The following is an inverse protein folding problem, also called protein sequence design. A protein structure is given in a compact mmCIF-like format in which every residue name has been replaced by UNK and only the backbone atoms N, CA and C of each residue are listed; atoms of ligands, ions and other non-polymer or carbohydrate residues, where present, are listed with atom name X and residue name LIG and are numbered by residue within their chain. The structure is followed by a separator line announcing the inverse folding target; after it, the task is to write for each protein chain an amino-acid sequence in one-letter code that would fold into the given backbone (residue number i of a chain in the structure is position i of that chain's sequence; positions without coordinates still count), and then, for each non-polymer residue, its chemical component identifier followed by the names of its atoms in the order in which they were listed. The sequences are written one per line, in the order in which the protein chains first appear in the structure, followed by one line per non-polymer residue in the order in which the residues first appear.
data_IF_836735543750
#
_entry.id   IF_836735543750
#
_cell.length_a   1.000
_cell.length_b   1.000
_cell.length_c   1.000
_cell.angle_alpha   90.00
_cell.angle_beta   90.00
_cell.angle_gamma   90.00
#
_symmetry.space_group_name_H-M   'P 1'
#
loop_
_entity.id
_entity.type
_entity.pdbx_description
1 polymer ?
#
# COMPACT_ATOMS: atom_id res chain seq x y z
N UNK A 1 37.69 24.99 -55.22
CA UNK A 1 36.67 24.36 -55.79
C UNK A 1 34.98 24.49 -54.69
N UNK A 2 33.84 25.09 -55.11
CA UNK A 2 32.93 24.70 -53.97
C UNK A 2 32.85 23.26 -54.03
N UNK A 3 32.58 21.93 -53.51
CA UNK A 3 32.29 20.84 -54.18
C UNK A 3 30.70 21.15 -53.67
N UNK A 4 29.66 20.85 -54.47
CA UNK A 4 28.50 21.06 -54.10
C UNK A 4 27.74 19.75 -53.12
N UNK A 5 27.97 19.87 -52.02
CA UNK A 5 27.62 18.59 -51.00
C UNK A 5 26.25 18.87 -50.58
N UNK A 6 25.75 18.10 -50.61
CA UNK A 6 24.80 17.76 -49.18
C UNK A 6 24.75 17.48 -48.20
N UNK A 7 24.00 17.82 -47.20
CA UNK A 7 24.54 17.71 -45.81
C UNK A 7 23.35 17.55 -44.65
N UNK A 8 23.71 16.54 -43.93
CA UNK A 8 22.38 15.73 -43.08
C UNK A 8 22.63 15.90 -41.89
N UNK A 9 22.16 16.15 -41.06
CA UNK A 9 22.43 15.88 -39.10
C UNK A 9 20.78 14.98 -39.30
N UNK A 10 21.58 13.67 -38.64
CA UNK A 10 21.01 12.89 -37.97
C UNK A 10 20.66 13.20 -36.39
N UNK A 11 18.80 13.29 -36.48
CA UNK A 11 18.34 13.27 -35.22
C UNK A 11 17.95 12.20 -34.70
N UNK A 12 17.57 12.53 -33.11
CA UNK A 12 17.24 11.39 -31.82
C UNK A 12 16.28 10.60 -32.31
N UNK A 13 15.19 10.84 -33.41
CA UNK A 13 14.29 9.98 -33.43
C UNK A 13 14.46 9.59 -35.18
N UNK A 14 15.89 9.54 -35.57
CA UNK A 14 16.07 8.86 -36.86
C UNK A 14 15.90 9.61 -38.07
N UNK A 15 15.25 10.45 -37.94
CA UNK A 15 15.06 11.39 -38.88
C UNK A 15 16.45 12.29 -39.42
N UNK A 16 16.02 13.12 -40.44
CA UNK A 16 17.48 13.75 -40.65
C UNK A 16 16.63 14.92 -41.22
N UNK A 17 18.12 16.05 -40.82
CA UNK A 17 17.72 17.68 -40.97
C UNK A 17 18.34 18.10 -41.95
N UNK A 18 18.43 18.81 -42.94
CA UNK A 18 19.28 19.23 -44.15
C UNK A 18 20.01 20.50 -43.19
N UNK A 19 21.50 20.36 -43.38
CA UNK A 19 22.34 21.64 -42.95
C UNK A 19 22.71 22.35 -43.89
N UNK A 20 23.09 23.53 -44.01
CA UNK A 20 23.70 24.57 -44.91
C UNK A 20 24.97 24.56 -44.98
N UNK A 21 25.30 24.82 -45.96
CA UNK A 21 27.11 24.36 -46.34
C UNK A 21 28.17 25.47 -44.96
N UNK A 22 27.26 26.27 -44.95
CA UNK A 22 27.49 27.77 -44.60
C UNK A 22 28.07 27.38 -42.90
N UNK A 23 26.72 26.49 -42.18
CA UNK A 23 27.38 25.86 -41.08
C UNK A 23 27.58 24.80 -40.76
N UNK A 24 28.33 24.06 -41.51
CA UNK A 24 28.46 22.95 -41.64
C UNK A 24 30.08 22.64 -40.36
N UNK A 25 30.62 23.81 -40.16
CA UNK A 25 31.68 23.68 -38.84
C UNK A 25 30.81 23.72 -37.83
N UNK A 26 29.84 24.36 -37.63
CA UNK A 26 29.41 24.50 -36.16
C UNK A 26 28.50 23.16 -35.90
N UNK A 27 28.23 21.88 -36.75
CA UNK A 27 27.65 20.92 -36.71
C UNK A 27 28.53 19.81 -36.51
N UNK A 28 30.18 20.12 -36.82
CA UNK A 28 30.44 19.23 -36.79
C UNK A 28 31.14 19.40 -34.70
N UNK A 29 30.00 18.66 -34.00
CA UNK A 29 29.95 18.72 -32.31
C UNK A 29 30.27 16.81 -32.10
N UNK A 30 30.81 16.90 -30.25
CA UNK A 30 31.22 15.71 -30.16
C UNK A 30 29.63 15.04 -30.15
N UNK A 31 28.42 15.07 -30.12
CA UNK A 31 27.38 14.29 -30.37
C UNK A 31 26.49 14.22 -31.15
N UNK A 32 27.13 14.32 -32.46
CA UNK A 32 26.19 15.03 -33.52
C UNK A 32 26.59 13.76 -34.85
N UNK A 33 26.17 13.06 -35.23
CA UNK A 33 25.93 12.31 -36.68
C UNK A 33 25.51 12.69 -37.99
N UNK A 34 26.62 13.08 -38.63
CA UNK A 34 26.56 14.11 -40.05
C UNK A 34 26.46 13.43 -40.87
N UNK A 35 25.47 13.15 -41.97
CA UNK A 35 25.50 12.21 -43.37
C UNK A 35 26.02 13.15 -44.69
N UNK A 36 27.11 12.86 -45.42
CA UNK A 36 27.68 14.44 -45.91
C UNK A 36 27.54 13.19 -47.65
N UNK A 37 27.01 13.76 -48.41
CA UNK A 37 26.97 13.27 -49.79
C UNK A 37 27.42 14.38 -50.56
N UNK A 38 28.24 13.44 -51.58
CA UNK A 38 29.07 13.79 -52.68
C UNK A 38 28.22 13.99 -54.26
N UNK A 39 27.36 14.34 -54.72
CA UNK A 39 27.38 13.43 -55.86
C UNK A 39 27.66 13.21 -57.00
N UNK A 40 28.67 13.87 -57.60
CA UNK A 40 29.82 13.60 -58.61
C UNK A 40 30.16 12.18 -58.32
N UNK A 41 30.18 11.83 -56.94
CA UNK A 41 30.99 10.69 -57.00
C UNK A 41 30.23 10.04 -56.22
N UNK A 42 28.82 10.11 -56.50
CA UNK A 42 27.51 9.22 -55.61
C UNK A 42 27.81 8.01 -54.34
N UNK A 43 29.31 9.21 -53.33
CA UNK A 43 29.76 9.02 -52.30
C UNK A 43 28.96 9.42 -50.84
N UNK A 44 28.49 8.34 -50.02
CA UNK A 44 27.71 9.25 -48.32
C UNK A 44 28.70 8.92 -47.66
N UNK A 45 28.92 9.99 -46.69
CA UNK A 45 30.16 10.26 -45.74
C UNK A 45 29.30 10.26 -44.30
N UNK A 46 29.90 8.99 -43.70
CA UNK A 46 28.83 9.04 -42.53
C UNK A 46 30.20 9.64 -41.42
N UNK A 47 29.74 11.01 -40.55
CA UNK A 47 30.75 11.49 -39.69
C UNK A 47 30.19 11.32 -38.13
N UNK A 48 30.91 10.69 -37.70
CA UNK A 48 30.46 10.64 -35.89
C UNK A 48 31.06 11.01 -35.04
N UNK A 49 30.52 11.90 -34.53
CA UNK A 49 31.22 13.05 -33.23
C UNK A 49 31.65 11.23 -31.97
N UNK A 50 33.00 12.45 -31.62
CA UNK A 50 33.44 11.03 -30.31
C UNK A 50 32.54 11.08 -29.01
N UNK A 51 31.78 11.56 -29.10
CA UNK A 51 30.94 10.70 -27.78
C UNK A 51 29.11 11.59 -28.21
N UNK A 52 28.85 9.97 -29.43
CA UNK A 52 27.33 10.16 -29.86
C UNK A 52 27.05 9.36 -28.88
N UNK A 53 25.53 9.59 -28.44
CA UNK A 53 24.68 8.67 -27.83
C UNK A 53 24.57 7.07 -28.05
N UNK A 54 24.51 5.88 -27.44
CA UNK A 54 24.00 4.99 -27.98
C UNK A 54 22.96 4.18 -28.81
N UNK A 55 21.58 5.78 -28.73
CA UNK A 55 20.14 5.71 -29.21
C UNK A 55 20.96 6.26 -30.84
N UNK A 56 21.56 7.13 -31.00
CA UNK A 56 21.92 7.46 -31.97
C UNK A 56 22.71 7.15 -32.61
N UNK A 57 23.97 5.94 -31.98
CA UNK A 57 24.11 4.91 -32.47
C UNK A 57 23.82 3.51 -33.26
N UNK A 58 22.47 3.69 -32.74
CA UNK A 58 21.87 2.41 -32.76
C UNK A 58 21.13 2.40 -34.35
N UNK A 59 20.55 3.84 -34.63
CA UNK A 59 20.68 4.15 -36.08
C UNK A 59 21.50 4.17 -37.02
N UNK A 60 22.80 4.65 -36.89
CA UNK A 60 23.63 4.49 -37.96
C UNK A 60 24.12 3.18 -38.82
N UNK A 61 23.36 1.87 -39.02
CA UNK A 61 23.52 0.67 -39.29
C UNK A 61 22.35 1.38 -41.19
N UNK A 62 21.38 2.03 -40.22
CA UNK A 62 20.30 2.16 -41.26
C UNK A 62 20.22 3.28 -42.08
N UNK A 63 21.39 4.44 -41.94
CA UNK A 63 21.29 5.77 -42.34
C UNK A 63 20.89 5.62 -43.93
N UNK A 64 21.59 4.68 -44.74
CA UNK A 64 21.70 4.68 -45.76
C UNK A 64 20.46 4.22 -46.74
N UNK A 65 19.80 3.18 -45.75
CA UNK A 65 18.21 2.68 -46.04
C UNK A 65 17.48 4.05 -45.98
N UNK A 66 17.79 4.92 -45.21
CA UNK A 66 17.04 5.90 -44.46
C UNK A 66 16.70 7.34 -45.37
N UNK A 67 18.11 7.65 -46.08
CA UNK A 67 18.42 9.04 -46.36
C UNK A 67 18.07 8.28 -48.15
N UNK A 68 17.98 7.02 -48.56
CA UNK A 68 17.34 6.46 -50.14
C UNK A 68 15.92 6.83 -49.79
N UNK A 69 15.58 5.95 -48.98
CA UNK A 69 13.76 6.50 -49.06
C UNK A 69 13.35 7.69 -48.80
N UNK A 70 14.24 8.71 -48.68
CA UNK A 70 13.79 10.53 -47.79
C UNK A 70 14.21 10.71 -49.32
N UNK A 71 15.00 10.82 -49.94
CA UNK A 71 15.45 10.91 -51.11
C UNK A 71 15.97 10.15 -52.16
N UNK A 72 15.08 9.57 -52.69
CA UNK A 72 15.29 8.91 -53.86
C UNK A 72 15.95 9.19 -54.94
N UNK A 73 16.19 10.23 -55.40
CA UNK A 73 16.80 11.00 -56.23
C UNK A 73 18.57 10.98 -55.71
N UNK A 74 18.66 11.13 -54.41
CA UNK A 74 20.57 10.61 -54.10
C UNK A 74 20.58 9.05 -54.58
N UNK A 75 21.45 8.75 -55.57
CA UNK A 75 22.32 7.60 -55.92
C UNK A 75 23.20 7.01 -55.07
N UNK A 76 23.27 6.87 -53.88
CA UNK A 76 24.35 6.30 -53.07
C UNK A 76 25.20 4.63 -53.54
N UNK A 77 26.33 4.95 -54.51
CA UNK A 77 26.77 4.05 -54.79
C UNK A 77 27.73 3.43 -53.79
N UNK A 78 28.58 4.23 -52.84
CA UNK A 78 29.37 4.12 -51.80
C UNK A 78 28.68 4.80 -50.61
N UNK A 79 28.58 3.91 -49.39
CA UNK A 79 28.70 4.72 -47.61
C UNK A 79 30.43 4.21 -47.21
N UNK A 80 30.64 5.42 -46.24
CA UNK A 80 32.11 5.53 -45.24
C UNK A 80 31.50 5.93 -44.22
N UNK A 81 32.32 5.03 -43.24
CA UNK A 81 32.02 5.86 -42.12
C UNK A 81 33.20 6.55 -41.26
N UNK A 82 33.03 7.50 -40.50
CA UNK A 82 34.44 8.49 -39.91
C UNK A 82 34.35 8.53 -38.85
N UNK A 83 34.98 8.29 -38.15
CA UNK A 83 35.11 8.46 -36.35
C UNK A 83 35.79 9.77 -36.31
N UNK A 84 35.20 10.90 -35.56
CA UNK A 84 35.65 12.15 -34.92
C UNK A 84 37.43 11.68 -34.77
N UNK A 85 38.54 12.66 -35.45
CA UNK A 85 39.50 12.60 -34.93
C UNK A 85 40.77 11.96 -35.92
N UNK A 86 39.59 11.11 -36.90
CA UNK A 86 40.14 10.09 -37.52
C UNK A 86 40.00 9.98 -39.29
N UNK A 87 39.71 11.79 -39.31
CA UNK A 87 39.17 11.76 -40.80
C UNK A 87 40.57 11.73 -41.90
N UNK A 88 40.46 11.58 -43.28
CA UNK A 88 40.92 11.44 -44.01
C UNK A 88 41.16 12.57 -44.92
N UNK A 89 42.74 12.74 -44.75
CA UNK A 89 42.84 14.63 -46.27
C UNK A 89 41.89 14.34 -47.05
N UNK A 90 41.50 13.17 -48.05
CA UNK A 90 40.11 13.40 -48.75
C UNK A 90 38.58 14.08 -48.67
N UNK A 91 38.71 13.40 -47.39
CA UNK A 91 37.69 14.02 -46.79
C UNK A 91 37.53 15.19 -46.06
N UNK A 92 38.00 15.81 -45.99
CA UNK A 92 38.47 17.25 -45.50
C UNK A 92 38.52 17.85 -46.92
N UNK A 93 39.06 17.53 -47.87
CA UNK A 93 39.31 18.68 -49.01
C UNK A 93 38.01 18.65 -49.84
N UNK A 94 37.26 17.48 -49.26
CA UNK A 94 35.62 17.56 -50.14
C UNK A 94 34.99 18.07 -49.39
N UNK A 95 34.79 18.05 -48.21
CA UNK A 95 34.00 19.45 -47.41
C UNK A 95 34.75 20.83 -47.32
N UNK A 96 35.82 20.48 -47.44
CA UNK A 96 36.37 22.46 -47.77
C UNK A 96 36.51 22.72 -46.27
N UNK A 97 36.88 21.89 -45.31
CA UNK A 97 37.48 22.41 -43.92
C UNK A 97 38.92 21.95 -43.83
N UNK A 98 40.06 22.73 -43.24
CA UNK A 98 41.41 23.01 -42.69
C UNK A 98 41.31 21.90 -41.46
N UNK A 99 41.91 20.86 -41.68
CA UNK A 99 42.48 19.88 -40.45
C UNK A 99 42.84 20.60 -39.14
N UNK A 100 43.43 21.77 -39.08
CA UNK A 100 43.91 22.45 -38.07
C UNK A 100 41.88 23.43 -37.56
N UNK A 101 41.71 23.93 -38.45
CA UNK A 101 40.18 24.26 -37.74
C UNK A 101 39.11 23.54 -36.95
N UNK A 102 39.00 21.81 -37.92
CA UNK A 102 38.12 20.99 -37.13
C UNK A 102 38.78 21.05 -35.77
N UNK A 103 39.93 20.52 -35.90
CA UNK A 103 40.44 20.00 -34.68
C UNK A 103 40.51 21.14 -33.69
N UNK A 104 40.35 22.14 -33.88
CA UNK A 104 41.08 23.54 -32.54
C UNK A 104 39.59 23.64 -32.45
N UNK A 105 38.54 23.22 -33.26
CA UNK A 105 37.08 23.61 -32.78
C UNK A 105 36.43 21.89 -32.11
N UNK A 106 36.71 21.11 -31.89
CA UNK A 106 36.31 19.77 -31.49
C UNK A 106 37.26 20.09 -30.44
N UNK A 107 38.46 20.44 -29.92
CA UNK A 107 38.78 20.74 -28.89
C UNK A 107 38.72 21.84 -28.18
N UNK A 108 38.05 23.06 -28.43
CA UNK A 108 37.33 23.81 -27.57
C UNK A 108 36.30 23.47 -26.95
N UNK A 109 35.39 22.57 -27.82
CA UNK A 109 33.92 21.98 -27.50
C UNK A 109 34.52 20.92 -26.54
N UNK A 110 35.12 20.00 -26.69
CA UNK A 110 35.70 19.14 -25.30
C UNK A 110 36.18 19.93 -24.37
N UNK A 111 36.90 21.19 -24.15
CA UNK A 111 37.10 22.08 -23.25
C UNK A 111 36.00 22.74 -22.75
N UNK A 112 34.97 23.37 -23.30
CA UNK A 112 33.77 23.61 -22.94
C UNK A 112 33.11 22.44 -22.24
N UNK A 113 32.84 21.66 -22.37
CA UNK A 113 32.31 20.82 -22.02
C UNK A 113 32.32 19.66 -21.45
N UNK A 114 33.85 19.17 -21.22
CA UNK A 114 34.34 18.30 -20.23
C UNK A 114 33.99 18.41 -19.13
N UNK A 115 34.07 20.03 -18.49
CA UNK A 115 33.62 20.31 -16.81
C UNK A 115 32.13 19.68 -16.74
N UNK A 116 31.08 19.97 -17.79
CA UNK A 116 29.30 19.87 -17.51
C UNK A 116 29.33 18.49 -17.31
N UNK A 117 30.33 17.48 -18.35
CA UNK A 117 29.78 15.98 -18.18
C UNK A 117 30.55 15.33 -17.31
N UNK A 118 32.07 16.20 -16.64
CA UNK A 118 32.61 15.57 -15.62
C UNK A 118 31.11 16.07 -14.58
N UNK A 119 30.69 16.91 -13.90
CA UNK A 119 29.89 17.21 -13.03
C UNK A 119 28.63 16.61 -13.34
N UNK A 120 27.60 16.22 -14.65
CA UNK A 120 27.03 15.05 -14.42
C UNK A 120 27.26 14.12 -14.04
N UNK A 121 28.54 13.44 -14.37
CA UNK A 121 29.07 12.22 -13.57
C UNK A 121 28.37 12.11 -12.14
N UNK A 122 29.48 12.77 -11.66
CA UNK A 122 29.41 13.54 -10.27
C UNK A 122 28.16 13.39 -9.62
N UNK A 123 27.23 13.79 -10.38
CA UNK A 123 25.71 14.30 -9.85
C UNK A 123 25.37 12.78 -9.96
N UNK A 124 25.33 11.83 -10.83
CA UNK A 124 24.64 10.70 -11.02
C UNK A 124 25.15 9.97 -9.67
N UNK A 125 25.98 9.96 -9.70
CA UNK A 125 26.95 9.32 -8.45
C UNK A 125 25.91 9.72 -6.86
N UNK A 126 25.87 10.87 -6.87
CA UNK A 126 25.47 11.18 -5.82
C UNK A 126 23.18 10.63 -5.89
N UNK A 127 22.62 11.13 -6.94
CA UNK A 127 21.44 10.32 -7.26
C UNK A 127 21.81 8.89 -6.50
N UNK A 128 22.49 8.25 -7.29
CA UNK A 128 22.45 6.36 -6.93
C UNK A 128 22.43 6.65 -5.42
N UNK A 129 23.75 7.51 -4.96
CA UNK A 129 23.43 6.87 -3.24
C UNK A 129 22.47 7.67 -2.64
N UNK A 130 22.07 8.76 -2.60
CA UNK A 130 20.60 9.31 -1.89
C UNK A 130 19.41 8.09 -2.48
N UNK A 131 19.39 7.54 -3.59
CA UNK A 131 18.32 6.45 -3.74
C UNK A 131 18.37 5.27 -3.22
N UNK A 132 19.58 4.71 -3.21
CA UNK A 132 19.93 3.21 -2.83
C UNK A 132 19.59 3.88 -0.41
N UNK A 133 19.72 5.09 -0.31
CA UNK A 133 19.79 5.43 1.10
C UNK A 133 18.40 6.02 1.26
N UNK A 134 16.82 5.68 0.24
CA UNK A 134 16.13 6.11 0.55
C UNK A 134 15.56 7.63 0.65
N UNK A 135 16.94 8.31 0.47
CA UNK A 135 16.78 9.77 0.64
C UNK A 135 16.01 10.50 -0.97
N UNK A 136 15.16 10.28 -1.33
CA UNK A 136 14.11 10.21 -2.47
C UNK A 136 14.36 11.75 -2.66
N UNK A 137 14.09 12.70 -1.79
CA UNK A 137 14.12 14.11 -2.19
C UNK A 137 15.13 14.64 -2.26
N UNK A 138 16.21 14.43 -2.11
CA UNK A 138 17.32 14.48 -2.02
C UNK A 138 17.87 13.93 -3.41
N UNK A 139 17.53 12.95 -3.72
CA UNK A 139 17.57 12.54 -5.03
C UNK A 139 17.23 12.99 -6.20
N UNK A 140 16.08 13.43 -6.11
CA UNK A 140 14.96 13.97 -6.84
C UNK A 140 15.67 15.50 -7.47
N UNK A 141 16.37 16.30 -6.06
CA UNK A 141 16.96 17.80 -5.83
C UNK A 141 18.41 17.62 -6.82
N UNK A 142 19.23 16.54 -6.75
CA UNK A 142 19.98 16.23 -7.54
C UNK A 142 19.83 15.68 -9.13
N UNK A 143 18.91 15.33 -9.39
CA UNK A 143 18.17 14.84 -10.49
C UNK A 143 17.80 15.99 -11.32
N UNK A 144 17.31 16.90 -11.07
CA UNK A 144 16.97 18.43 -11.69
C UNK A 144 18.06 19.07 -11.89
N UNK A 145 19.28 19.24 -11.21
CA UNK A 145 20.35 19.63 -11.14
C UNK A 145 21.16 19.14 -12.82
N UNK A 146 20.92 17.40 -12.80
CA UNK A 146 20.92 16.79 -14.32
C UNK A 146 20.59 17.48 -15.38
N UNK A 147 19.01 17.56 -14.84
CA UNK A 147 18.77 18.04 -16.57
C UNK A 147 19.05 19.11 -16.96
N UNK A 148 19.28 20.40 -15.49
CA UNK A 148 19.45 21.71 -16.60
C UNK A 148 21.07 21.58 -17.06
N UNK A 149 21.66 20.57 -16.28
CA UNK A 149 23.24 20.62 -17.66
C UNK A 149 23.01 19.67 -18.47
N UNK A 150 21.88 19.17 -18.77
CA UNK A 150 21.71 18.10 -20.08
C UNK A 150 21.33 19.14 -20.68
N UNK A 151 20.31 20.23 -20.60
CA UNK A 151 19.74 20.79 -21.45
C UNK A 151 20.38 22.22 -21.91
N UNK A 152 21.88 22.57 -20.84
CA UNK A 152 22.81 22.88 -21.35
C UNK A 152 23.83 22.49 -22.84
N UNK A 153 23.67 21.25 -22.86
CA UNK A 153 24.66 20.92 -23.31
C UNK A 153 23.92 19.71 -24.78
N UNK A 154 22.10 20.34 -24.89
CA UNK A 154 21.39 19.54 -25.86
C UNK A 154 21.49 18.07 -26.00
N UNK A 155 21.48 17.27 -24.53
CA UNK A 155 21.25 16.08 -24.51
C UNK A 155 19.58 15.66 -23.92
N UNK A 156 18.78 15.77 -25.29
CA UNK A 156 17.85 15.12 -24.85
C UNK A 156 17.27 13.63 -24.16
N UNK A 157 17.73 12.95 -24.57
CA UNK A 157 18.30 11.56 -23.68
C UNK A 157 18.27 11.74 -22.55
N UNK A 158 19.50 12.10 -22.19
CA UNK A 158 19.63 12.50 -20.70
C UNK A 158 18.83 12.96 -20.12
N UNK A 159 18.19 14.04 -20.43
CA UNK A 159 17.13 14.78 -19.78
C UNK A 159 15.68 14.16 -19.06
N UNK A 160 14.95 13.17 -20.98
CA UNK A 160 14.07 12.07 -20.23
C UNK A 160 14.53 11.19 -19.28
N UNK A 161 15.74 10.61 -19.41
CA UNK A 161 16.35 9.50 -18.57
C UNK A 161 15.96 10.29 -17.43
N UNK A 162 16.80 11.17 -16.81
CA UNK A 162 16.22 11.93 -15.73
C UNK A 162 14.61 11.76 -14.77
N UNK A 163 14.17 12.73 -16.24
CA UNK A 163 12.59 13.11 -15.82
C UNK A 163 11.64 11.66 -15.53
N UNK A 164 12.46 10.64 -16.02
CA UNK A 164 12.09 9.11 -15.69
C UNK A 164 12.24 8.42 -14.60
N UNK A 165 13.32 9.15 -13.94
CA UNK A 165 14.07 8.80 -13.06
C UNK A 165 13.35 9.18 -11.64
N UNK A 166 12.76 10.83 -11.79
CA UNK A 166 12.21 11.50 -10.94
C UNK A 166 10.83 10.75 -10.68
N UNK A 167 10.10 10.62 -11.96
CA UNK A 167 8.65 9.86 -11.60
C UNK A 167 8.71 8.63 -10.73
N UNK A 168 9.72 7.86 -10.94
CA UNK A 168 10.42 6.79 -10.23
C UNK A 168 10.31 7.02 -8.35
N UNK A 169 11.30 8.14 -8.27
CA UNK A 169 11.72 8.06 -7.18
C UNK A 169 10.54 9.28 -6.69
N UNK A 170 9.73 9.44 -6.86
CA UNK A 170 8.51 10.35 -6.30
C UNK A 170 7.50 9.22 -6.16
N UNK A 171 7.06 8.46 -6.47
CA UNK A 171 6.08 7.44 -6.78
C UNK A 171 6.83 6.29 -5.09
N UNK A 172 8.18 6.10 -4.85
CA UNK A 172 8.83 5.20 -3.75
C UNK A 172 8.89 6.55 -2.51
N UNK A 173 9.07 7.19 -2.91
CA UNK A 173 9.12 8.67 -1.70
C UNK A 173 7.29 8.43 -1.03
N UNK A 174 6.56 8.39 -1.41
CA UNK A 174 4.85 8.03 -1.58
C UNK A 174 4.83 7.23 -1.16
N UNK A 175 5.31 5.91 -1.28
CA UNK A 175 5.07 4.40 -0.77
C UNK A 175 5.60 4.80 0.95
N UNK A 176 6.67 5.08 0.76
CA UNK A 176 7.38 5.11 2.07
C UNK A 176 6.79 5.92 3.38
N UNK A 177 6.00 7.23 2.84
CA UNK A 177 5.14 8.01 3.77
C UNK A 177 4.34 7.81 4.18
N UNK A 178 3.54 6.69 2.72
CA UNK A 178 2.39 6.24 3.65
C UNK A 178 3.11 4.58 4.30
N UNK A 179 3.78 3.90 4.32
CA UNK A 179 3.98 2.84 4.86
C UNK A 179 4.68 3.17 6.70
N UNK A 180 5.55 4.48 6.99
CA UNK A 180 5.45 5.65 7.98
C UNK A 180 4.07 5.93 8.99
N UNK A 181 2.78 6.14 7.98
CA UNK A 181 1.92 6.90 8.46
C UNK A 181 1.33 5.30 9.25
N UNK A 182 1.31 4.36 9.20
CA UNK A 182 0.79 3.12 8.69
C UNK A 182 1.31 2.65 10.34
N UNK A 183 2.96 2.47 10.06
CA UNK A 183 3.57 2.37 11.21
C UNK A 183 3.52 3.17 12.40
N UNK A 184 3.38 4.58 12.63
CA UNK A 184 2.73 5.60 13.45
C UNK A 184 1.68 5.10 14.04
N UNK A 185 0.67 4.60 12.99
CA UNK A 185 -0.75 4.44 13.31
C UNK A 185 -0.44 3.23 14.52
N UNK A 186 0.17 2.33 14.09
CA UNK A 186 -0.30 0.64 14.70
C UNK A 186 1.03 1.02 15.72
N UNK A 187 1.75 1.73 16.11
CA UNK A 187 2.22 1.84 17.36
C UNK A 187 1.54 2.85 18.36
N UNK A 188 0.81 3.82 17.69
CA UNK A 188 -0.06 4.35 19.06
C UNK A 188 -1.31 3.28 19.06
N UNK A 189 -1.98 2.49 18.16
CA UNK A 189 -3.01 1.62 18.33
C UNK A 189 -2.45 0.63 19.22
N UNK A 190 -0.91 0.00 19.07
CA UNK A 190 -0.58 -0.93 20.01
C UNK A 190 -0.58 -0.36 21.85
N UNK A 191 -0.25 0.47 21.86
CA UNK A 191 -0.01 1.29 22.83
C UNK A 191 -1.65 1.34 24.01
N UNK A 192 -2.41 1.48 22.98
CA UNK A 192 -4.31 1.40 23.25
C UNK A 192 -4.71 0.46 23.69
N UNK A 193 -4.43 -0.52 22.41
CA UNK A 193 -4.45 -2.07 22.77
C UNK A 193 -4.49 -2.94 23.69
N UNK A 194 -3.13 -2.55 24.47
CA UNK A 194 -2.23 -2.88 25.88
C UNK A 194 -3.48 -2.24 26.92
N UNK A 195 -3.37 -1.23 26.35
CA UNK A 195 -4.01 -0.37 27.79
C UNK A 195 -6.13 -0.58 28.04
N UNK A 196 -6.59 -1.31 27.03
CA UNK A 196 -7.80 -2.22 27.14
C UNK A 196 -7.45 -3.33 27.19
N UNK A 197 -6.39 -4.17 27.14
CA UNK A 197 -6.70 -5.64 27.71
C UNK A 197 -6.00 -5.75 29.32
N UNK A 198 -5.61 -4.50 29.41
CA UNK A 198 -5.10 -4.11 31.26
C UNK A 198 -6.36 -3.95 31.84
N UNK A 199 -7.39 -2.66 31.28
CA UNK A 199 -8.42 -2.75 31.61
C UNK A 199 -9.73 -3.99 31.66
N UNK A 200 -9.58 -5.08 30.54
CA UNK A 200 -10.03 -6.25 30.46
C UNK A 200 -11.12 -5.78 29.28
N UNK A 201 -11.22 -4.79 28.62
CA UNK A 201 -11.82 -4.17 27.92
C UNK A 201 -11.63 -4.75 26.43
N UNK A 202 -11.93 -6.28 26.39
CA UNK A 202 -11.13 -6.77 24.61
C UNK A 202 -11.67 -6.68 23.94
N UNK A 203 -13.37 -6.14 23.88
CA UNK A 203 -14.23 -6.13 22.77
C UNK A 203 -13.51 -4.55 21.71
N UNK A 204 -13.37 -3.60 22.86
CA UNK A 204 -12.40 -2.47 22.32
C UNK A 204 -11.26 -2.56 21.76
N UNK A 205 -10.11 -3.55 22.42
CA UNK A 205 -9.52 -3.65 22.04
C UNK A 205 -9.03 -4.13 20.50
N UNK A 206 -9.94 -5.79 20.67
CA UNK A 206 -10.30 -6.54 18.75
C UNK A 206 -11.13 -5.06 18.08
N UNK A 207 -12.03 -4.46 18.60
CA UNK A 207 -12.31 -3.68 17.75
C UNK A 207 -11.35 -2.65 17.29
N UNK A 208 -10.62 -1.93 17.71
CA UNK A 208 -9.48 -1.00 17.63
C UNK A 208 -8.59 -2.06 16.36
N UNK A 209 -8.41 -2.97 16.31
CA UNK A 209 -7.40 -3.48 15.26
C UNK A 209 -8.12 -3.57 14.08
N UNK A 210 -9.40 -4.13 13.65
CA UNK A 210 -10.54 -4.28 12.96
C UNK A 210 -10.57 -2.91 12.14
N UNK A 211 -10.69 -1.69 13.08
CA UNK A 211 -10.86 -0.59 11.96
C UNK A 211 -10.01 -0.01 11.37
N UNK A 212 -8.25 -0.86 12.01
CA UNK A 212 -7.36 -0.78 11.49
C UNK A 212 -7.43 -1.46 10.07
N UNK A 213 -7.52 -2.67 10.21
CA UNK A 213 -7.27 -3.15 9.17
C UNK A 213 -8.40 -3.29 7.99
N UNK A 214 -9.52 -2.68 8.20
CA UNK A 214 -10.91 -1.99 7.66
C UNK A 214 -10.28 -0.90 6.35
N UNK A 215 -9.63 -0.02 6.81
CA UNK A 215 -8.82 1.11 6.22
C UNK A 215 -8.06 0.80 5.38
N UNK A 216 -7.22 -0.21 5.61
CA UNK A 216 -6.11 -0.69 4.53
C UNK A 216 -5.91 -1.64 3.81
N UNK A 217 -6.72 -2.65 4.25
CA UNK A 217 -6.36 -3.98 3.81
C UNK A 217 -7.38 -4.04 2.59
N UNK A 218 -7.93 -3.40 1.56
CA UNK A 218 -7.39 -3.07 0.34
C UNK A 218 -6.83 -2.16 -0.37
N UNK A 219 -5.88 -1.52 0.52
CA UNK A 219 -4.71 -1.29 -0.45
C UNK A 219 -3.64 -1.46 0.00
N UNK A 220 -3.39 -2.35 1.21
CA UNK A 220 -1.98 -2.93 1.47
C UNK A 220 -2.30 -4.39 2.13
N UNK A 221 -1.08 -5.05 2.23
CA UNK A 221 -0.77 -6.09 2.74
C UNK A 221 0.09 -6.08 3.87
N UNK A 222 -1.17 -5.74 5.42
CA UNK A 222 -0.70 -5.16 6.93
C UNK A 222 0.02 -6.47 7.38
N UNK A 223 0.27 -7.46 6.75
CA UNK A 223 1.20 -8.63 7.02
C UNK A 223 2.35 -8.48 7.09
N UNK A 224 2.66 -7.53 5.55
CA UNK A 224 4.12 -7.39 5.57
C UNK A 224 4.46 -6.05 6.18
N UNK A 225 4.08 -5.33 6.98
CA UNK A 225 4.16 -4.14 7.37
C UNK A 225 4.76 -4.50 8.82
N UNK A 226 5.94 -4.94 9.49
CA UNK A 226 6.67 -5.29 10.78
C UNK A 226 5.26 -4.99 12.10
N UNK A 227 5.30 -3.47 12.57
CA UNK A 227 4.23 -3.26 13.22
C UNK A 227 2.96 -3.65 13.37
N UNK A 228 2.24 -3.29 12.11
CA UNK A 228 1.06 -3.59 11.86
C UNK A 228 0.32 -5.55 12.27
N UNK A 229 1.72 -6.21 11.82
CA UNK A 229 2.03 -7.46 11.70
C UNK A 229 2.11 -8.34 13.54
N UNK A 230 3.29 -7.44 14.48
CA UNK A 230 3.36 -7.59 15.56
C UNK A 230 1.56 -7.55 15.96
N UNK A 231 0.81 -6.09 15.74
CA UNK A 231 -0.56 -5.48 16.34
C UNK A 231 -1.47 -7.08 16.00
N UNK A 232 -1.58 -7.44 14.68
CA UNK A 232 -2.20 -8.46 14.02
C UNK A 232 -2.27 -9.54 14.92
N UNK A 233 -1.40 -10.22 15.22
CA UNK A 233 -1.11 -11.22 16.10
C UNK A 233 -1.03 -11.04 17.40
N UNK A 234 -0.95 -10.04 18.05
CA UNK A 234 -1.18 -9.38 19.44
C UNK A 234 -2.90 -9.71 19.68
N UNK A 235 -3.90 -9.29 18.60
CA UNK A 235 -4.93 -9.29 18.54
C UNK A 235 -5.61 -10.98 18.33
N UNK A 236 -5.09 -11.48 17.27
CA UNK A 236 -5.29 -12.88 17.18
C UNK A 236 -5.28 -13.78 18.59
N UNK A 237 -3.61 -13.85 19.35
CA UNK A 237 -3.58 -14.20 20.40
C UNK A 237 -4.53 -14.20 21.88
N UNK A 238 -5.20 -12.66 21.77
CA UNK A 238 -6.33 -12.33 22.54
C UNK A 238 -7.44 -13.62 22.29
N UNK A 239 -7.56 -13.06 21.54
CA UNK A 239 -8.77 -13.40 21.03
C UNK A 239 -9.31 -15.21 20.98
N UNK A 240 -7.92 -15.95 20.62
CA UNK A 240 -7.81 -17.35 20.55
C UNK A 240 -7.67 -17.67 22.37
N UNK A 241 -6.96 -17.05 23.29
CA UNK A 241 -6.91 -17.15 24.32
C UNK A 241 -8.48 -16.72 25.50
N UNK A 242 -8.84 -16.13 25.05
CA UNK A 242 -10.09 -15.61 25.34
C UNK A 242 -11.28 -16.63 24.96
N UNK A 243 -11.02 -17.37 23.87
CA UNK A 243 -12.30 -18.35 23.14
C UNK A 243 -11.76 -20.15 24.43
N UNK A 244 -10.76 -19.86 24.61
CA UNK A 244 -9.97 -21.21 25.27
C UNK A 244 -10.66 -21.05 26.74
N UNK A 245 -10.61 -19.99 27.22
CA UNK A 245 -11.01 -19.50 28.52
C UNK A 245 -12.99 -18.92 28.90
N UNK A 246 -12.96 -18.77 28.02
CA UNK A 246 -14.99 -19.27 27.91
C UNK A 246 -15.53 -20.32 27.32
N UNK A 247 -14.33 -21.78 26.49
CA UNK A 247 -15.42 -22.20 26.18
C UNK A 247 -16.06 -23.12 27.51
N UNK A 248 -14.96 -23.19 28.24
CA UNK A 248 -15.84 -23.72 30.08
C UNK A 248 -16.99 -23.34 30.80
N UNK A 249 -16.87 -21.81 30.39
CA UNK A 249 -17.82 -21.18 30.65
C UNK A 249 -19.15 -21.08 29.70
N UNK A 250 -19.02 -21.70 28.78
CA UNK A 250 -20.34 -21.79 27.71
C UNK A 250 -20.95 -22.87 28.34
N UNK A 251 -20.13 -24.16 28.33
CA UNK A 251 -20.56 -25.69 28.86
C UNK A 251 -20.87 -25.68 30.27
N UNK A 252 -20.45 -24.88 30.64
CA UNK A 252 -21.38 -24.39 32.10
C UNK A 252 -22.59 -24.20 31.92
N UNK A 253 -22.83 -23.17 31.13
CA UNK A 253 -24.00 -22.39 30.58
C UNK A 253 -25.25 -23.29 30.09
N UNK A 254 -24.28 -23.89 29.10
CA UNK A 254 -25.40 -25.16 28.71
C UNK A 254 -25.89 -26.51 29.05
N UNK A 255 -24.75 -26.69 30.41
CA UNK A 255 -25.51 -28.07 31.41
C UNK A 255 -26.16 -27.12 32.37
N UNK A 256 -26.21 -26.34 32.84
CA UNK A 256 -27.21 -25.27 34.00
C UNK A 256 -28.42 -25.44 33.43
N UNK A 257 -28.29 -25.00 31.93
CA UNK A 257 -29.50 -24.88 31.25
C UNK A 257 -30.79 -26.20 30.49
N UNK A 258 -29.50 -27.02 30.76
CA UNK A 258 -29.77 -28.40 30.33
C UNK A 258 -30.67 -29.18 31.43
N UNK A 259 -29.76 -28.89 31.96
CA UNK A 259 -30.40 -29.63 33.71
C UNK A 259 -31.54 -28.60 34.23
N UNK A 260 -31.92 -27.78 34.25
CA UNK A 260 -33.11 -27.02 34.22
C UNK A 260 -34.36 -27.04 34.12
N UNK A 261 -33.92 -27.13 32.46
CA UNK A 261 -35.50 -27.77 31.76
C UNK A 261 -35.40 -28.94 31.65
N UNK A 262 -34.99 -29.96 32.15
CA UNK A 262 -35.10 -30.85 32.69
C UNK A 262 -35.93 -31.70 33.82
N UNK A 263 -35.60 -30.70 34.99
CA UNK A 263 -36.04 -30.80 36.64
C UNK A 263 -37.08 -30.43 35.94
N UNK A 264 -37.91 -31.55 37.06
CA UNK A 264 -39.68 -31.45 37.62
C UNK A 264 -40.18 -29.97 38.26
N UNK A 265 -38.96 -29.15 39.12
CA UNK A 265 -38.92 -28.19 39.43
C UNK A 265 -38.44 -26.96 38.86
N UNK A 266 -40.03 -26.62 37.45
CA UNK A 266 -39.71 -25.11 37.06
C UNK A 266 -39.95 -23.94 38.05
N UNK A 267 -40.27 -23.87 38.95
CA UNK A 267 -40.03 -23.07 40.03
C UNK A 267 -39.01 -22.54 40.88
N UNK A 268 -37.35 -23.51 40.98
CA UNK A 268 -36.54 -22.79 41.63
C UNK A 268 -35.61 -21.80 40.72
N UNK A 269 -36.72 -20.57 41.57
CA UNK A 269 -36.03 -19.24 40.68
C UNK A 269 -35.07 -18.52 41.52
N UNK A 270 -34.38 -19.18 42.79
CA UNK A 270 -33.62 -18.88 43.52
C UNK A 270 -32.15 -19.24 42.94
N UNK A 271 -31.87 -20.51 42.39
CA UNK A 271 -31.13 -20.66 41.75
C UNK A 271 -30.79 -20.28 40.06
N UNK A 272 -32.04 -20.41 39.51
CA UNK A 272 -31.89 -19.29 38.10
C UNK A 272 -31.46 -17.92 38.01
N UNK A 273 -31.83 -17.09 39.44
CA UNK A 273 -31.66 -15.90 39.75
C UNK A 273 -29.91 -15.52 39.89
N UNK A 274 -29.65 -16.63 41.02
CA UNK A 274 -28.22 -16.88 41.54
C UNK A 274 -27.07 -16.76 40.54
N UNK A 275 -27.67 -17.68 39.43
CA UNK A 275 -26.73 -18.09 38.54
C UNK A 275 -26.81 -17.01 37.14
N UNK A 276 -27.85 -16.55 36.99
CA UNK A 276 -28.03 -15.41 36.07
C UNK A 276 -27.28 -14.13 36.45
N UNK A 277 -27.52 -13.82 37.49
CA UNK A 277 -26.23 -12.25 38.51
C UNK A 277 -24.41 -12.91 38.58
N UNK A 278 -24.48 -14.54 38.83
CA UNK A 278 -23.37 -15.02 38.35
C UNK A 278 -22.66 -14.76 37.43
N UNK A 279 -23.82 -15.14 36.19
CA UNK A 279 -23.24 -15.36 34.89
C UNK A 279 -23.37 -13.64 34.19
N UNK A 280 -23.60 -12.75 34.29
CA UNK A 280 -23.71 -11.29 34.12
C UNK A 280 -22.49 -10.82 34.68
N UNK A 281 -22.12 -10.89 35.75
CA UNK A 281 -20.80 -10.47 35.94
C UNK A 281 -19.41 -10.71 35.38
N UNK A 282 -19.60 -11.71 35.01
CA UNK A 282 -18.52 -12.50 33.95
C UNK A 282 -18.83 -12.22 32.42
N UNK A 283 -20.06 -11.88 32.03
CA UNK A 283 -20.18 -11.61 30.39
C UNK A 283 -19.40 -10.02 30.19
N UNK A 284 -19.54 -9.54 31.05
CA UNK A 284 -18.73 -8.30 30.39
C UNK A 284 -17.55 -8.32 29.50
N UNK A 285 -17.09 -9.48 30.10
CA UNK A 285 -15.68 -10.04 29.32
C UNK A 285 -15.75 -10.70 27.80
N UNK A 286 -17.07 -11.11 27.81
CA UNK A 286 -17.32 -11.66 26.71
C UNK A 286 -17.06 -10.99 25.24
N UNK A 287 -16.36 -11.91 24.57
CA UNK A 287 -16.14 -11.77 23.10
C UNK A 287 -17.13 -12.11 22.50
N UNK A 288 -17.59 -13.27 22.61
CA UNK A 288 -18.41 -14.40 21.81
C UNK A 288 -19.53 -13.48 22.05
N UNK A 289 -20.42 -12.85 21.09
CA UNK A 289 -22.03 -12.44 21.01
C UNK A 289 -23.00 -13.82 21.24
N UNK A 290 -22.45 -14.72 20.91
CA UNK A 290 -23.26 -15.75 21.19
C UNK A 290 -23.73 -15.96 22.72
N UNK A 291 -22.75 -16.18 23.23
CA UNK A 291 -23.28 -16.11 25.07
C UNK A 291 -23.73 -15.16 25.45
N UNK A 292 -23.92 -13.72 25.24
CA UNK A 292 -24.59 -12.23 25.67
C UNK A 292 -26.04 -12.44 24.89
N UNK A 293 -26.25 -13.04 24.11
CA UNK A 293 -27.58 -13.50 23.22
C UNK A 293 -28.16 -14.76 24.26
N UNK A 294 -27.47 -15.77 24.36
CA UNK A 294 -28.19 -16.51 25.15
C UNK A 294 -28.10 -16.01 26.51
N UNK A 295 -27.12 -15.87 27.32
CA UNK A 295 -28.02 -15.07 28.51
C UNK A 295 -29.25 -14.25 28.41
N UNK A 296 -28.97 -13.36 27.87
CA UNK A 296 -30.52 -12.36 27.32
C UNK A 296 -31.68 -12.87 27.22
N UNK A 297 -31.19 -14.28 26.70
CA UNK A 297 -32.72 -15.19 26.14
C UNK A 297 -33.31 -16.07 27.24
N UNK A 298 -32.26 -16.25 28.23
CA UNK A 298 -32.50 -16.94 29.52
C UNK A 298 -33.15 -16.02 30.50
N UNK A 299 -32.43 -14.66 30.65
CA UNK A 299 -32.84 -13.62 31.22
C UNK A 299 -34.62 -13.28 30.68
N UNK A 300 -34.55 -12.93 29.42
CA UNK A 300 -36.15 -12.94 29.17
C UNK A 300 -37.11 -14.08 29.95
N UNK A 301 -36.27 -15.14 29.71
CA UNK A 301 -37.77 -16.51 30.10
C UNK A 301 -37.76 -16.10 31.36
N UNK A 302 -36.69 -15.91 32.43
CA UNK A 302 -36.83 -15.81 33.51
C UNK A 302 -37.88 -15.13 34.15
N UNK A 303 -37.96 -13.70 33.71
CA UNK A 303 -38.80 -12.63 34.11
C UNK A 303 -40.49 -13.32 33.62
N UNK A 304 -40.61 -13.86 32.16
CA UNK A 304 -41.82 -14.68 32.12
C UNK A 304 -41.86 -15.32 33.06
N UNK A 305 -41.24 -16.25 33.72
CA UNK A 305 -42.05 -17.34 34.00
C UNK A 305 -42.49 -16.58 35.47
N UNK A 306 -41.56 -15.87 36.02
CA UNK A 306 -41.53 -14.86 37.07
C UNK A 306 -42.66 -14.21 37.51
N UNK A 307 -43.49 -13.30 35.62
CA UNK A 307 -45.02 -13.09 35.77
C UNK A 307 -46.05 -14.07 36.01
N UNK A 308 -45.74 -15.18 35.54
CA UNK A 308 -46.84 -16.40 35.23
C UNK A 308 -46.75 -16.74 36.80
N UNK A 309 -46.01 -16.81 37.68
CA UNK A 309 -45.79 -17.36 38.65
C UNK A 309 -46.68 -16.25 39.19
N UNK A 310 -46.33 -14.83 39.28
CA UNK A 310 -47.11 -13.67 40.20
C UNK A 310 -48.66 -13.82 39.43
N UNK A 311 -48.80 -13.83 38.53
CA UNK A 311 -49.68 -13.98 37.89
C UNK A 311 -50.97 -15.08 38.60
N UNK A 312 -50.25 -15.93 38.85
CA UNK A 312 -51.20 -17.48 39.33
C UNK A 312 -51.43 -17.04 40.54
N UNK A 313 -50.22 -16.86 41.71
CA UNK A 313 -50.32 -16.09 43.14
C UNK A 313 -51.71 -15.54 43.09
N UNK A 314 -51.41 -14.72 42.20
CA UNK A 314 -52.94 -13.51 42.36
C UNK A 314 -54.32 -14.01 41.92
N UNK A 315 -54.39 -15.13 41.30
CA UNK A 315 -55.85 -15.78 40.89
C UNK A 315 -56.07 -16.38 42.22
N UNK A 316 -54.79 -17.47 42.62
CA UNK A 316 -55.22 -18.21 43.95
C UNK A 316 -55.46 -17.47 45.06
N UNK A 317 -54.69 -16.43 45.28
CA UNK A 317 -55.13 -15.46 46.59
C UNK A 317 -56.44 -14.58 46.36
N UNK A 318 -56.91 -14.19 45.26
CA UNK A 318 -58.62 -14.23 44.95
C UNK A 318 -59.18 -15.09 44.84
N UNK A 319 -59.12 -16.41 44.88
CA UNK A 319 -60.11 -17.26 45.12
C UNK A 319 -60.12 -17.74 46.47
N UNK A 320 -58.78 -17.38 47.17
CA UNK A 320 -58.73 -17.76 48.76
C UNK A 320 -59.84 -16.66 49.70
N UNK A 321 -59.46 -15.80 49.43
CA UNK A 321 -59.91 -14.63 49.72
C UNK A 321 -61.69 -14.19 49.62
N UNK A 322 -62.03 -14.97 48.68
CA UNK A 322 -63.52 -14.93 48.70
C UNK A 322 -63.92 -16.28 49.10
N UNK A 323 -63.36 -17.47 49.11
CA UNK A 323 -63.63 -18.49 50.01
C UNK A 323 -63.65 -18.12 51.57
N UNK A 324 -62.58 -17.29 51.84
CA UNK A 324 -62.57 -16.61 53.61
C UNK A 324 -63.78 -15.54 53.49
N UNK A 325 -64.02 -14.67 52.64
CA UNK A 325 -65.65 -13.96 52.31
C UNK A 325 -67.02 -14.65 52.49
N UNK A 326 -67.04 -15.93 51.90
CA UNK A 326 -68.21 -17.06 52.39
C UNK A 326 -68.32 -17.87 53.30
N UNK A 327 -67.23 -17.33 54.14
CA UNK A 327 -67.12 -18.57 55.27
C UNK A 327 -66.24 -19.99 55.08
N UNK A 328 -66.06 -20.30 54.12
CA UNK A 328 -65.47 -21.40 53.74
C UNK A 328 -63.89 -21.36 54.44
N UNK A 329 -63.31 -21.35 55.37
CA UNK A 329 -61.85 -21.03 56.17
C UNK A 329 -61.27 -22.16 55.37
N UNK A 330 -61.82 -23.31 55.87
CA UNK A 330 -60.93 -24.54 55.59
C UNK A 330 -60.32 -24.45 54.20
N UNK A 331 -61.34 -24.61 52.86
CA UNK A 331 -60.91 -24.14 52.05
C UNK A 331 -60.22 -23.09 51.53
N UNK A 332 -59.97 -22.11 52.37
CA UNK A 332 -59.29 -20.69 51.70
C UNK A 332 -57.45 -21.51 52.59
N UNK A 333 -57.71 -21.59 53.56
CA UNK A 333 -56.83 -22.36 54.05
C UNK A 333 -56.06 -23.41 53.26
N UNK A 334 -56.51 -24.35 52.81
CA UNK A 334 -55.65 -25.16 51.66
C UNK A 334 -55.30 -24.61 50.55
N UNK A 335 -55.97 -23.67 49.84
CA UNK A 335 -55.09 -22.81 49.11
C UNK A 335 -54.04 -21.65 49.24
N UNK A 336 -54.52 -21.29 50.68
CA UNK A 336 -52.89 -20.52 50.97
C UNK A 336 -51.74 -21.45 51.18
N UNK A 337 -52.11 -22.98 52.38
CA UNK A 337 -51.44 -23.50 51.85
C UNK A 337 -50.34 -24.46 50.43
N UNK A 338 -51.33 -24.64 49.55
CA UNK A 338 -50.69 -24.50 48.04
C UNK A 338 -50.04 -23.35 47.51
N UNK A 339 -50.23 -21.99 47.73
CA UNK A 339 -49.56 -20.98 47.74
C UNK A 339 -48.45 -21.00 48.24
N UNK A 340 -48.13 -20.55 49.46
CA UNK A 340 -46.72 -21.49 50.21
C UNK A 340 -45.60 -22.45 49.65
N UNK A 341 -46.49 -23.39 49.30
CA UNK A 341 -46.24 -24.60 48.49
C UNK A 341 -45.40 -23.78 47.68
N UNK A 342 -46.05 -23.70 47.05
CA UNK A 342 -45.43 -22.91 45.32
C UNK A 342 -44.51 -21.67 45.36
N UNK A 343 -44.38 -20.97 46.13
CA UNK A 343 -43.79 -20.04 46.46
C UNK A 343 -42.67 -20.59 47.36
N UNK A 344 -42.40 -21.60 47.78
CA UNK A 344 -41.95 -22.12 48.83
C UNK A 344 -40.02 -21.95 48.62
N UNK A 345 -39.58 -20.86 49.35
CA UNK A 345 -38.25 -20.31 49.72
C UNK A 345 -37.93 -21.72 50.90
N UNK A 346 -37.32 -22.58 50.42
CA UNK A 346 -36.60 -23.61 51.31
C UNK A 346 -37.15 -24.60 52.76
N UNK A 347 -37.70 -25.38 52.71
CA UNK A 347 -37.96 -25.78 53.83
C UNK A 347 -36.86 -26.88 54.92
N UNK A 348 -35.73 -26.39 54.27
CA UNK A 348 -34.90 -27.04 54.74
C UNK A 348 -34.56 -26.74 55.95
N UNK A 349 -34.95 -25.77 57.24
CA UNK A 349 -35.40 -25.54 58.69
C UNK A 349 -36.08 -25.77 59.33
N UNK A 350 -37.14 -26.73 58.94
CA UNK A 350 -38.32 -26.72 59.72
C UNK A 350 -37.92 -28.62 60.57
N UNK A 351 -37.29 -29.43 60.36
CA UNK A 351 -36.96 -30.76 60.77
C UNK A 351 -35.90 -30.44 61.85
N UNK A 352 -35.64 -29.90 62.56
CA UNK A 352 -35.07 -30.39 63.50
C UNK A 352 -34.91 -29.36 64.93
N UNK A 353 -36.44 -29.61 65.47
CA UNK A 353 -36.75 -29.88 67.17
C UNK A 353 -37.15 -31.27 67.26
#
# INVERSE_FOLDING_TARGET
MSSNIIIFKLNYSGSFEEVAQESLVDNFTLFNVLTIYVPHQKHMYIWIGKRVSQSLKSHIPQIRSAIAREHPELQILRNITIESGLEPPEFLEIIGIEENILKSNIKELEIKLLPVLSEINRLKSQVDHYFISNRYEEAIMIAQKIITLAKGINDDSLEQDQINFIIEARSRARATEILQEIETLCKEATMKFDQFVKVEKYQNAHKLVGDIKQKYENKYDLSTIPLAQQLLLKDENMVYRLKIEQEPIIKGIENFLSSFEKSSDKYNFKEMKDFLERKRNVSQHFLDDKIKFKLEQENDRYHRIREDLVNEVSQLSSVAIKNMDSGELSKSLEIFEKIVQKLDFDDKYRKGE
#
